data_IF_171731570503
#
_entry.id   IF_171731570503
#
_cell.length_a   1.000
_cell.length_b   1.000
_cell.length_c   1.000
_cell.angle_alpha   90.00
_cell.angle_beta   90.00
_cell.angle_gamma   90.00
#
_symmetry.space_group_name_H-M   'P 1'
#
loop_
_entity.id
_entity.type
_entity.pdbx_description
1 polymer ?
#
# COMPACT_ATOMS: atom_id res chain seq x y z
N UNK A 1 -16.91 -1.37 6.22
CA UNK A 1 -15.90 -0.49 7.02
C UNK A 1 -14.06 0.01 6.37
N UNK A 2 -13.41 -1.00 6.30
CA UNK A 2 -12.36 -0.68 6.10
C UNK A 2 -12.12 -0.10 4.19
N UNK A 3 -13.31 -0.89 3.45
CA UNK A 3 -12.88 -0.39 2.13
C UNK A 3 -13.70 0.82 1.74
N UNK A 4 -14.58 1.23 2.48
CA UNK A 4 -14.71 2.74 2.74
C UNK A 4 -14.11 3.51 2.94
N UNK A 5 -12.95 3.13 4.04
CA UNK A 5 -12.29 4.23 4.45
C UNK A 5 -10.90 4.61 3.32
N UNK A 6 -10.19 3.26 2.83
CA UNK A 6 -9.85 3.23 2.00
C UNK A 6 -9.98 3.90 0.39
N UNK A 7 -11.34 3.82 0.02
CA UNK A 7 -12.07 5.18 -1.03
C UNK A 7 -11.81 6.15 -0.72
N UNK A 8 -12.18 7.19 0.85
CA UNK A 8 -12.44 7.94 1.39
C UNK A 8 -10.88 8.54 1.49
N UNK A 9 -9.64 7.90 1.76
CA UNK A 9 -8.65 8.10 1.69
C UNK A 9 -7.84 8.38 0.24
N UNK A 10 -8.14 7.48 -0.49
CA UNK A 10 -7.78 8.12 -2.17
C UNK A 10 -8.10 8.94 -2.85
N UNK A 11 -9.66 9.43 -2.36
CA UNK A 11 -10.40 10.62 -2.68
C UNK A 11 -9.69 11.93 -2.34
N UNK A 12 -9.20 11.78 -1.16
CA UNK A 12 -8.40 13.00 -0.78
C UNK A 12 -7.06 13.37 -1.42
N UNK A 13 -6.59 12.41 -2.07
CA UNK A 13 -5.10 12.51 -2.94
C UNK A 13 -6.04 13.40 -4.20
N UNK A 14 -7.45 13.12 -5.01
CA UNK A 14 -7.19 13.18 -6.41
C UNK A 14 -8.29 14.85 -6.20
N UNK A 15 -8.77 14.88 -4.79
CA UNK A 15 -9.23 16.50 -4.17
C UNK A 15 -8.23 17.02 -4.07
N UNK A 16 -7.04 16.93 -3.74
CA UNK A 16 -5.86 17.42 -3.61
C UNK A 16 -5.16 18.24 -4.84
N UNK A 17 -5.34 17.04 -5.97
CA UNK A 17 -4.78 17.88 -7.32
C UNK A 17 -6.11 18.92 -7.73
N UNK A 18 -6.92 18.42 -7.70
CA UNK A 18 -8.29 19.11 -8.13
C UNK A 18 -8.28 21.18 -7.58
N UNK A 19 -7.97 20.58 -6.10
CA UNK A 19 -8.06 21.87 -5.40
C UNK A 19 -6.66 22.90 -5.50
N UNK A 20 -5.33 22.01 -6.13
CA UNK A 20 -4.64 22.92 -6.62
C UNK A 20 -4.87 23.65 -8.53
N UNK A 21 -5.13 22.75 -8.83
CA UNK A 21 -5.65 22.81 -10.10
C UNK A 21 -6.36 24.06 -10.69
N UNK A 22 -7.66 24.03 -10.21
CA UNK A 22 -9.49 24.56 -10.20
C UNK A 22 -9.20 26.41 -10.09
N UNK A 23 -8.23 27.09 -9.96
CA UNK A 23 -8.28 28.36 -9.86
C UNK A 23 -7.93 28.99 -10.91
N UNK A 24 -7.37 28.15 -12.31
CA UNK A 24 -7.10 28.30 -13.25
C UNK A 24 -8.06 28.00 -14.58
N UNK A 25 -9.17 27.20 -14.43
CA UNK A 25 -9.66 26.85 -15.53
C UNK A 25 -10.99 26.12 -14.83
N UNK A 26 -11.53 26.69 -13.84
CA UNK A 26 -12.66 26.01 -13.19
C UNK A 26 -12.77 24.61 -12.12
N UNK A 27 -13.56 24.83 -11.63
CA UNK A 27 -13.71 23.40 -10.76
C UNK A 27 -13.99 22.10 -11.60
N UNK A 28 -15.23 21.96 -12.14
CA UNK A 28 -15.63 21.16 -13.15
C UNK A 28 -14.96 20.65 -13.90
N UNK A 29 -14.52 21.44 -14.76
CA UNK A 29 -13.00 21.14 -16.31
C UNK A 29 -11.80 20.83 -15.15
N UNK A 30 -11.56 20.78 -14.49
CA UNK A 30 -10.64 20.38 -13.75
C UNK A 30 -10.68 18.94 -13.17
N UNK A 31 -12.10 18.99 -12.57
CA UNK A 31 -12.46 17.54 -11.67
C UNK A 31 -12.43 16.72 -12.98
N UNK A 32 -13.26 17.04 -13.97
CA UNK A 32 -12.95 16.15 -15.33
C UNK A 32 -11.78 15.49 -15.86
N UNK A 33 -10.58 16.80 -15.95
CA UNK A 33 -9.41 16.31 -16.36
C UNK A 33 -8.91 15.62 -15.47
N UNK A 34 -8.90 15.49 -14.27
CA UNK A 34 -7.87 15.12 -13.12
C UNK A 34 -8.89 13.67 -13.03
N UNK A 35 -9.43 13.42 -13.30
CA UNK A 35 -10.48 12.44 -13.30
C UNK A 35 -10.17 11.22 -14.38
N UNK A 36 -10.30 11.87 -15.54
CA UNK A 36 -10.15 11.37 -16.82
C UNK A 36 -8.20 11.14 -17.41
N UNK A 37 -7.69 11.81 -17.35
CA UNK A 37 -6.18 12.32 -18.00
C UNK A 37 -5.55 11.65 -17.11
N UNK A 38 -5.47 12.24 -15.71
CA UNK A 38 -4.22 12.01 -14.79
C UNK A 38 -4.08 10.70 -14.08
N UNK A 39 -2.70 10.00 -13.99
CA UNK A 39 -3.00 8.79 -13.65
C UNK A 39 -3.43 8.52 -11.83
N UNK A 40 -3.84 9.60 -11.58
CA UNK A 40 -4.02 9.27 -10.06
C UNK A 40 -5.45 9.19 -9.85
N UNK A 41 -6.32 10.06 -10.92
CA UNK A 41 -7.35 9.97 -11.02
C UNK A 41 -8.38 8.39 -11.68
N UNK A 42 -7.46 7.94 -12.94
CA UNK A 42 -7.88 6.96 -13.41
C UNK A 42 -7.49 5.78 -12.16
N UNK A 43 -6.17 5.90 -11.29
CA UNK A 43 -5.94 4.99 -10.57
C UNK A 43 -7.07 4.98 -9.19
N UNK A 44 -7.76 5.88 -8.85
CA UNK A 44 -8.89 6.48 -8.35
C UNK A 44 -10.11 5.32 -8.84
N UNK A 45 -10.35 5.94 -10.27
CA UNK A 45 -11.37 4.91 -10.73
C UNK A 45 -11.46 3.26 -10.40
N UNK A 46 -10.66 3.16 -10.65
CA UNK A 46 -10.34 1.34 -11.00
C UNK A 46 -10.46 0.89 -9.60
N UNK A 47 -9.57 1.62 -8.76
CA UNK A 47 -9.62 1.19 -6.87
C UNK A 47 -11.23 0.96 -7.32
N UNK A 48 -11.98 2.41 -6.45
CA UNK A 48 -13.18 2.27 -6.33
C UNK A 48 -13.90 0.70 -7.89
N UNK A 49 -13.88 0.79 -8.75
CA UNK A 49 -14.64 -0.45 -9.76
C UNK A 49 -14.27 -1.70 -8.90
N UNK A 50 -12.76 -1.81 -8.09
CA UNK A 50 -11.48 -3.32 -7.49
C UNK A 50 -12.94 -3.36 -6.36
N UNK A 51 -13.02 -2.58 -5.82
CA UNK A 51 -13.22 -2.35 -3.89
C UNK A 51 -14.53 -2.65 -4.04
N UNK A 52 -15.55 -2.22 -5.28
CA UNK A 52 -17.00 -2.40 -5.43
C UNK A 52 -17.21 -4.07 -5.88
N UNK A 53 -16.04 -4.45 -6.86
CA UNK A 53 -16.55 -6.22 -7.17
C UNK A 53 -16.33 -7.06 -5.93
N UNK A 54 -15.21 -6.52 -5.38
CA UNK A 54 -14.60 -7.35 -3.93
C UNK A 54 -15.14 -7.06 -2.97
N UNK A 55 -16.48 -6.20 -2.92
CA UNK A 55 -17.41 -6.05 -1.63
C UNK A 55 -18.61 -7.00 -2.58
N UNK A 56 -18.78 -7.12 -3.49
CA UNK A 56 -19.53 -7.92 -4.03
C UNK A 56 -19.61 -9.31 -3.60
N UNK A 57 -17.98 -9.59 -4.13
CA UNK A 57 -17.78 -11.22 -3.71
C UNK A 57 -17.52 -11.63 -2.45
N UNK A 58 -17.31 -10.19 -1.32
CA UNK A 58 -17.25 -10.97 -0.33
C UNK A 58 -18.69 -11.10 0.67
N UNK A 59 -19.71 -10.03 0.08
CA UNK A 59 -21.15 -10.01 0.49
C UNK A 59 -21.82 -11.44 0.83
N UNK A 60 -21.42 -12.55 0.58
CA UNK A 60 -22.44 -13.67 0.37
C UNK A 60 -22.05 -14.72 0.92
N UNK A 61 -22.90 -15.16 1.86
CA UNK A 61 -23.20 -15.95 3.25
C UNK A 61 -22.23 -17.14 3.17
N UNK A 62 -21.93 -17.85 2.00
CA UNK A 62 -20.47 -18.96 1.35
C UNK A 62 -19.48 -18.34 0.39
N UNK A 63 -18.31 -18.73 0.75
CA UNK A 63 -17.10 -18.31 -0.27
C UNK A 63 -16.70 -20.02 -0.86
N UNK A 64 -17.46 -19.62 -2.35
CA UNK A 64 -16.73 -21.21 -3.24
C UNK A 64 -15.22 -20.70 -3.71
N UNK A 65 -14.61 -21.89 -3.43
CA UNK A 65 -13.53 -21.86 -4.20
C UNK A 65 -12.90 -20.84 -5.34
N UNK A 66 -13.73 -20.81 -6.59
CA UNK A 66 -14.33 -19.75 -7.09
C UNK A 66 -14.12 -18.25 -7.03
N UNK A 67 -14.87 -18.02 -5.81
CA UNK A 67 -15.03 -16.78 -5.49
C UNK A 67 -13.88 -16.36 -4.63
N UNK A 68 -13.07 -17.17 -3.91
CA UNK A 68 -11.78 -16.92 -3.40
C UNK A 68 -10.59 -16.74 -4.29
N UNK A 69 -10.56 -17.73 -5.26
CA UNK A 69 -9.56 -16.71 -6.57
C UNK A 69 -9.96 -15.79 -7.27
N UNK A 70 -11.53 -15.00 -7.58
CA UNK A 70 -11.83 -13.71 -7.69
C UNK A 70 -11.52 -13.06 -6.76
N UNK A 71 -11.55 -13.07 -5.56
CA UNK A 71 -11.26 -12.52 -4.00
C UNK A 71 -9.57 -11.61 -4.44
N UNK A 72 -9.29 -13.18 -4.56
CA UNK A 72 -7.67 -12.58 -4.47
C UNK A 72 -7.12 -11.91 -5.82
N UNK A 73 -7.13 -12.71 -7.26
CA UNK A 73 -7.24 -11.59 -8.39
C UNK A 73 -8.11 -9.88 -8.10
N UNK A 74 -8.87 -9.72 -7.27
CA UNK A 74 -9.22 -8.47 -7.36
C UNK A 74 -8.17 -7.63 -5.91
N UNK A 75 -8.28 -8.87 -5.18
CA UNK A 75 -6.79 -7.87 -4.32
C UNK A 75 -5.43 -7.84 -5.06
N UNK A 76 -5.37 -8.38 -6.23
CA UNK A 76 -3.92 -7.96 -6.50
C UNK A 76 -4.06 -7.13 -7.61
N UNK A 77 -4.97 -7.03 -8.30
CA UNK A 77 -5.74 -5.74 -9.63
C UNK A 77 -5.53 -4.49 -8.23
N UNK A 78 -5.75 -4.67 -7.41
CA UNK A 78 -5.37 -3.66 -6.12
C UNK A 78 -4.84 -2.75 -5.69
N UNK A 79 -3.46 -3.91 -5.29
CA UNK A 79 -2.10 -3.89 -5.37
C UNK A 79 -1.69 -3.29 -6.64
N UNK A 80 -1.91 -4.02 -7.76
CA UNK A 80 -1.04 -3.01 -9.12
C UNK A 80 -1.48 -1.83 -9.50
N UNK A 81 -2.54 -1.78 -9.47
CA UNK A 81 -3.25 0.09 -9.47
C UNK A 81 -3.05 0.89 -8.58
N UNK A 82 -2.24 0.97 -7.28
CA UNK A 82 -1.95 1.23 -6.48
C UNK A 82 -0.01 1.49 -6.77
N UNK A 83 0.59 0.52 -7.02
CA UNK A 83 1.64 0.50 -7.58
C UNK A 83 2.13 1.12 -8.76
N UNK A 84 1.11 1.28 -10.08
CA UNK A 84 1.18 1.78 -10.85
C UNK A 84 0.74 3.46 -10.98
N UNK A 85 -0.56 3.83 -9.95
CA UNK A 85 -0.69 5.22 -10.11
C UNK A 85 0.80 5.98 -8.81
N UNK A 86 2.06 5.36 -8.83
CA UNK A 86 3.11 5.47 -7.64
C UNK A 86 4.35 6.24 -8.69
N UNK A 87 4.82 7.32 -7.95
CA UNK A 87 6.13 7.77 -8.75
C UNK A 87 7.42 7.02 -9.11
N UNK A 88 7.63 5.92 -8.83
CA UNK A 88 8.25 4.88 -9.03
C UNK A 88 8.07 3.71 -10.36
N UNK A 89 6.64 4.17 -10.99
CA UNK A 89 6.24 3.68 -12.28
C UNK A 89 6.18 4.69 -13.36
N UNK A 90 5.58 5.93 -12.70
CA UNK A 90 5.98 6.89 -13.92
C UNK A 90 7.35 7.57 -14.02
N UNK A 91 9.00 7.38 -13.33
CA UNK A 91 10.06 7.45 -13.81
C UNK A 91 10.77 6.65 -14.13
N UNK A 92 10.02 4.60 -13.76
CA UNK A 92 10.65 3.74 -13.93
C UNK A 92 9.83 2.74 -15.07
N UNK A 93 8.90 3.10 -15.32
CA UNK A 93 7.94 2.20 -16.21
C UNK A 93 7.50 0.75 -15.09
N UNK A 94 7.69 -0.12 -16.24
CA UNK A 94 7.36 -1.38 -15.23
C UNK A 94 8.39 -1.75 -14.31
N UNK A 95 9.16 -1.56 -14.55
CA UNK A 95 10.43 -1.61 -12.99
C UNK A 95 9.92 -1.39 -11.80
N UNK A 96 9.53 0.69 -11.87
CA UNK A 96 9.51 0.90 -10.66
C UNK A 96 7.89 0.22 -9.95
N UNK A 97 6.89 0.17 -11.33
CA UNK A 97 5.63 -0.77 -10.81
C UNK A 97 6.08 -2.27 -9.95
N UNK A 98 6.43 -3.06 -10.74
CA UNK A 98 6.60 -3.98 -10.14
C UNK A 98 7.63 -4.14 -9.34
N UNK A 99 7.99 -3.11 -8.38
CA UNK A 99 9.22 -3.48 -7.38
C UNK A 99 8.24 -2.49 -6.51
N UNK A 100 7.14 -1.79 -6.98
CA UNK A 100 6.59 -1.06 -6.15
C UNK A 100 5.07 -1.97 -6.02
N UNK A 101 4.77 -2.71 -6.50
CA UNK A 101 3.98 -4.24 -6.00
C UNK A 101 4.28 -5.20 -4.94
N UNK A 102 5.99 -5.51 -5.37
CA UNK A 102 6.32 -6.53 -4.27
C UNK A 102 6.41 -5.75 -3.33
N UNK A 103 6.67 -4.33 -3.21
CA UNK A 103 6.56 -3.88 -1.82
C UNK A 103 5.22 -3.84 -1.21
N UNK A 104 4.15 -3.21 -1.54
CA UNK A 104 2.63 -3.27 -1.11
C UNK A 104 2.59 -4.56 -0.50
N UNK A 105 2.28 -5.18 -1.82
CA UNK A 105 2.07 -6.44 -1.36
C UNK A 105 2.62 -7.32 0.06
N UNK A 106 3.86 -7.29 0.43
CA UNK A 106 4.63 -7.24 1.33
C UNK A 106 4.22 -6.47 3.07
N UNK A 107 4.16 -5.32 2.33
CA UNK A 107 3.63 -4.55 3.60
C UNK A 107 1.88 -4.95 4.29
N UNK A 108 1.32 -4.98 3.21
CA UNK A 108 -0.54 -5.65 2.96
C UNK A 108 -0.71 -6.57 4.05
N UNK A 109 0.35 -7.94 3.69
CA UNK A 109 0.09 -9.36 3.89
C UNK A 109 0.87 -9.32 5.32
N UNK A 110 2.30 -8.53 5.61
CA UNK A 110 2.74 -8.05 7.52
C UNK A 110 1.72 -7.35 7.82
N UNK A 111 1.42 -5.80 7.51
CA UNK A 111 0.12 -5.60 8.77
C UNK A 111 -0.98 -5.78 8.76
N UNK A 112 -1.40 -6.58 7.42
CA UNK A 112 -3.03 -7.20 7.33
C UNK A 112 -2.83 -8.43 8.30
N UNK A 113 -1.70 -9.32 8.57
CA UNK A 113 -1.29 -10.65 9.48
C UNK A 113 -1.41 -10.31 10.45
N UNK A 114 -0.42 -8.96 11.10
CA UNK A 114 -0.49 -7.91 12.44
C UNK A 114 -1.96 -7.65 12.93
N UNK A 115 -2.62 -7.04 12.37
CA UNK A 115 -3.81 -6.82 12.61
C UNK A 115 -5.11 -7.72 12.65
N UNK A 116 -5.34 -9.02 12.27
CA UNK A 116 -5.53 -10.42 12.34
C UNK A 116 -5.31 -10.51 13.68
N UNK A 117 -4.28 -10.49 13.96
CA UNK A 117 -3.75 -11.18 15.07
C UNK A 117 -4.09 -10.47 16.50
N UNK A 118 -4.07 -9.16 16.45
CA UNK A 118 -4.50 -8.07 17.13
C UNK A 118 -5.59 -8.14 17.60
N UNK A 119 -6.98 -8.43 16.45
CA UNK A 119 -8.14 -8.61 17.13
C UNK A 119 -8.41 -10.07 17.47
N UNK A 120 -7.38 -11.01 16.36
CA UNK A 120 -8.36 -12.71 16.28
C UNK A 120 -7.13 -13.24 16.77
N UNK A 121 -6.82 -13.19 18.16
CA UNK A 121 -5.88 -14.00 18.49
C UNK A 121 -6.06 -15.39 18.63
N UNK A 122 -5.12 -16.82 17.99
CA UNK A 122 -5.41 -17.96 18.06
C UNK A 122 -5.56 -18.31 20.32
N UNK A 123 -6.29 -19.23 20.30
CA UNK A 123 -6.51 -20.00 21.85
C UNK A 123 -4.46 -20.50 22.18
N UNK A 124 -4.60 -19.82 23.32
CA UNK A 124 -2.80 -20.34 23.86
C UNK A 124 -2.41 -21.77 23.74
N UNK A 125 -3.36 -22.43 23.04
CA UNK A 125 -3.14 -24.13 22.75
C UNK A 125 -2.48 -23.90 21.36
N UNK A 126 -2.84 -23.04 20.39
CA UNK A 126 -2.15 -23.02 18.78
C UNK A 126 -1.20 -21.97 18.84
N UNK A 127 -1.38 -21.50 19.95
CA UNK A 127 -0.08 -19.87 19.84
C UNK A 127 1.29 -20.09 18.90
N UNK A 128 1.99 -21.26 19.63
CA UNK A 128 3.33 -21.63 19.23
C UNK A 128 3.00 -21.94 17.72
N UNK A 129 2.74 -23.01 17.26
CA UNK A 129 2.08 -23.50 15.83
C UNK A 129 1.99 -22.29 14.69
N UNK A 130 1.17 -21.79 15.31
CA UNK A 130 0.93 -20.44 14.93
C UNK A 130 2.42 -19.30 14.31
N UNK A 131 2.60 -19.16 15.62
CA UNK A 131 4.14 -18.16 15.71
C UNK A 131 5.47 -18.92 14.70
N UNK A 132 5.47 -20.42 15.06
CA UNK A 132 6.08 -20.92 13.58
C UNK A 132 6.26 -20.78 12.38
N UNK A 133 4.80 -20.66 12.42
CA UNK A 133 4.06 -20.61 10.72
C UNK A 133 4.45 -19.14 10.29
N UNK A 134 4.04 -18.44 11.12
CA UNK A 134 3.86 -16.59 10.78
C UNK A 134 5.22 -16.07 11.10
N UNK A 135 6.11 -16.66 12.00
CA UNK A 135 7.31 -16.27 11.47
C UNK A 135 8.46 -16.18 10.07
N UNK A 136 8.65 -16.68 9.87
CA UNK A 136 9.48 -17.23 8.19
C UNK A 136 8.54 -16.13 7.24
N UNK A 137 6.72 -16.17 7.44
CA UNK A 137 6.18 -15.28 6.36
C UNK A 137 6.73 -13.64 6.50
N UNK A 138 6.74 -13.14 7.75
CA UNK A 138 6.94 -11.85 8.64
C UNK A 138 8.19 -11.46 8.17
N UNK A 139 9.03 -12.13 8.27
CA UNK A 139 10.53 -12.23 8.04
C UNK A 139 10.78 -11.84 6.39
N UNK A 140 9.98 -12.76 5.81
CA UNK A 140 10.49 -12.56 4.30
C UNK A 140 9.71 -11.50 3.81
N UNK A 141 8.58 -11.13 4.36
CA UNK A 141 7.68 -9.68 3.98
C UNK A 141 8.48 -8.80 4.05
N UNK A 142 8.98 -8.24 5.60
CA UNK A 142 10.49 -7.29 5.69
C UNK A 142 11.20 -7.06 5.49
N UNK A 143 12.12 -8.40 4.86
CA UNK A 143 13.38 -8.13 3.86
C UNK A 143 13.13 -7.39 2.84
N UNK A 144 11.58 -7.97 2.28
CA UNK A 144 11.15 -7.49 1.05
C UNK A 144 11.25 -6.09 0.94
N UNK A 145 10.32 -5.50 2.31
CA UNK A 145 9.64 -3.83 2.46
C UNK A 145 11.40 -3.72 2.68
N UNK A 146 12.52 -3.88 3.01
CA UNK A 146 13.60 -3.16 3.42
C UNK A 146 14.22 -2.82 1.94
N UNK A 147 14.29 -4.17 1.17
CA UNK A 147 15.10 -4.20 0.05
C UNK A 147 14.42 -3.07 -1.21
N UNK A 148 13.04 -3.74 -1.29
CA UNK A 148 12.27 -2.85 -2.33
C UNK A 148 12.06 -1.12 -1.80
N UNK A 149 12.19 -0.58 -0.09
CA UNK A 149 12.12 0.40 0.10
C UNK A 149 13.34 1.24 -0.16
N UNK A 150 14.22 0.44 -0.19
CA UNK A 150 15.35 1.32 -0.51
C UNK A 150 15.82 2.03 -1.75
N UNK A 151 15.34 0.78 -2.61
CA UNK A 151 15.07 1.11 -4.41
C UNK A 151 14.10 1.88 -4.34
N UNK A 152 13.23 2.44 -4.07
CA UNK A 152 11.62 3.13 -4.57
C UNK A 152 12.08 4.74 -4.02
N UNK A 153 12.86 5.09 -2.70
CA UNK A 153 13.53 5.40 -2.42
C UNK A 153 14.35 6.35 -3.16
N UNK A 154 15.42 5.40 -3.40
CA UNK A 154 16.74 5.81 -4.73
C UNK A 154 16.02 6.48 -5.98
N UNK A 155 14.38 6.04 -6.27
CA UNK A 155 14.14 6.36 -7.68
C UNK A 155 13.91 7.77 -7.47
N UNK A 156 13.85 8.31 -6.30
CA UNK A 156 12.80 10.04 -6.22
C UNK A 156 14.09 10.58 -5.38
N UNK A 157 15.17 10.04 -4.60
CA UNK A 157 16.19 10.82 -3.95
C UNK A 157 17.00 9.57 -4.00
N UNK A 158 18.68 10.35 -4.81
CA UNK A 158 19.69 9.33 -4.14
C UNK A 158 20.22 9.36 -3.06
N UNK A 159 20.51 7.93 -2.54
CA UNK A 159 21.01 7.75 -1.60
C UNK A 159 21.88 8.64 -0.94
N UNK A 160 22.98 9.16 -1.47
CA UNK A 160 24.35 10.16 -1.44
C UNK A 160 23.37 11.09 -1.12
N UNK A 161 21.89 11.91 -1.41
CA UNK A 161 21.46 13.47 -1.38
C UNK A 161 20.23 13.23 0.11
N UNK A 162 20.52 11.81 0.82
CA UNK A 162 19.46 11.34 1.68
C UNK A 162 19.15 12.26 2.60
N UNK A 163 20.15 13.01 3.34
CA UNK A 163 20.35 14.13 4.43
C UNK A 163 19.78 15.42 4.09
N UNK A 164 19.97 15.55 2.73
CA UNK A 164 19.91 16.86 1.91
C UNK A 164 17.95 17.27 1.56
N UNK A 165 17.68 15.86 1.65
CA UNK A 165 16.33 15.57 1.19
C UNK A 165 14.94 16.20 2.66
N UNK A 166 16.06 16.31 3.58
CA UNK A 166 15.21 16.36 5.03
C UNK A 166 15.00 18.00 4.96
N UNK A 167 15.12 19.17 3.91
CA UNK A 167 14.57 20.12 4.10
C UNK A 167 13.08 20.36 3.46
N UNK A 168 13.21 18.99 2.88
CA UNK A 168 11.66 18.98 2.08
C UNK A 168 10.66 17.76 2.78
N UNK A 169 9.13 18.35 2.81
CA UNK A 169 8.35 17.71 3.41
C UNK A 169 8.94 15.78 3.24
N UNK A 170 9.20 15.38 1.79
CA UNK A 170 9.06 14.11 1.51
C UNK A 170 10.43 13.47 2.27
N UNK A 171 11.46 13.93 2.02
CA UNK A 171 12.34 13.66 2.89
C UNK A 171 12.18 13.50 4.21
N UNK A 172 11.48 14.69 5.08
CA UNK A 172 10.97 14.91 6.73
C UNK A 172 10.20 13.01 6.24
N UNK A 173 9.56 13.14 5.53
CA UNK A 173 7.96 12.04 5.72
C UNK A 173 9.27 10.43 5.65
N UNK A 174 10.09 10.39 5.05
CA UNK A 174 10.99 9.20 4.95
C UNK A 174 11.83 9.24 5.98
N UNK A 175 12.67 10.19 6.53
CA UNK A 175 13.22 10.01 7.70
C UNK A 175 12.08 8.98 8.81
N UNK A 176 10.96 9.55 8.73
CA UNK A 176 9.94 9.24 9.76
C UNK A 176 10.00 7.77 9.58
N UNK A 177 9.97 7.75 8.81
CA UNK A 177 9.41 5.92 7.88
C UNK A 177 10.35 5.25 8.38
N UNK A 178 12.11 5.56 8.29
CA UNK A 178 13.27 5.21 8.80
C UNK A 178 13.02 4.25 10.10
N UNK A 179 12.82 5.67 10.76
CA UNK A 179 12.83 6.13 12.31
C UNK A 179 11.61 4.89 13.40
N UNK A 180 10.81 4.74 12.39
CA UNK A 180 9.34 4.03 13.18
C UNK A 180 9.93 2.57 12.46
N UNK A 181 10.57 1.97 11.38
CA UNK A 181 10.91 0.67 10.65
C UNK A 181 12.10 0.61 11.92
N UNK A 182 13.34 1.34 11.94
CA UNK A 182 14.04 0.77 13.13
C UNK A 182 13.68 -0.03 14.46
N UNK A 183 12.81 1.22 14.96
CA UNK A 183 12.30 1.07 16.42
C UNK A 183 10.89 -0.26 15.98
N UNK A 184 10.57 -0.87 15.06
CA UNK A 184 9.47 -2.03 15.03
C UNK A 184 11.05 -2.94 14.79
N UNK A 185 11.87 -2.74 13.79
CA UNK A 185 13.32 -3.86 14.37
C UNK A 185 13.69 -4.12 15.86
N UNK A 186 14.28 -3.29 16.43
CA UNK A 186 14.65 -3.37 17.63
C UNK A 186 13.58 -4.01 18.70
N UNK A 187 12.42 -3.88 18.89
CA UNK A 187 10.75 -4.42 18.97
C UNK A 187 10.96 -5.76 19.07
N UNK A 188 10.95 -6.10 17.25
CA UNK A 188 11.29 -8.07 16.66
C UNK A 188 12.35 -8.31 17.26
N UNK A 189 13.51 -7.66 17.57
CA UNK A 189 14.64 -8.60 18.24
C UNK A 189 14.05 -8.53 19.49
N UNK A 190 13.76 -7.82 20.07
CA UNK A 190 13.68 -8.00 21.57
C UNK A 190 12.98 -9.49 22.07
N UNK A 191 12.04 -9.15 21.44
CA UNK A 191 10.72 -10.44 21.27
C UNK A 191 11.15 -11.73 20.44
N UNK A 192 12.07 -12.03 19.88
CA UNK A 192 12.80 -12.84 18.82
C UNK A 192 13.12 -14.13 19.63
N UNK A 193 13.20 -14.25 21.10
CA UNK A 193 13.13 -15.18 21.60
C UNK A 193 12.49 -15.90 21.91
#
# INVERSE_FOLDING_TARGET
MLIVLMLLSFSLSVLRIVLYLYEEIGFWITLQSVLLTFEAGNAWILMALWSVLLLIVINRSSLSPGRIKLGVFLGMAMVVTFAWSGHASSIKGAEGMLVHSIHALAVFIWTGGLLILGFWSPSDRNWGIFLEWFKPLVTLCFLLIVGSGIYLMSVVVQVEEYSDSWILPYGQALLWKHVLILSVLIIGIMNGK
#
